data_IF_093782070595
#
_entry.id   IF_093782070595
#
_cell.length_a   1.000
_cell.length_b   1.000
_cell.length_c   1.000
_cell.angle_alpha   90.00
_cell.angle_beta   90.00
_cell.angle_gamma   90.00
#
_symmetry.space_group_name_H-M   'P 1'
#
loop_
_entity.id
_entity.type
_entity.pdbx_description
1 polymer ?
#
# COMPACT_ATOMS: atom_id res chain seq x y z
N UNK A 1 -18.45 -10.12 -31.08
CA UNK A 1 -19.30 -8.69 -30.02
C UNK A 1 -19.26 -7.74 -30.63
N UNK A 2 -18.11 -7.39 -31.46
CA UNK A 2 -18.11 -6.31 -32.09
C UNK A 2 -17.96 -6.43 -33.94
N UNK A 3 -18.47 -5.78 -34.23
CA UNK A 3 -19.30 -6.03 -36.20
C UNK A 3 -18.71 -4.45 -37.02
N UNK A 4 -18.22 -3.60 -36.05
CA UNK A 4 -17.84 -2.62 -37.01
C UNK A 4 -17.00 -1.46 -35.65
N UNK A 5 -16.26 -0.80 -35.85
CA UNK A 5 -15.40 0.04 -35.65
C UNK A 5 -15.49 1.31 -36.09
N UNK A 6 -15.53 2.41 -34.77
CA UNK A 6 -15.36 3.77 -35.52
C UNK A 6 -14.32 4.57 -34.83
N UNK A 7 -12.94 5.08 -35.13
CA UNK A 7 -12.03 5.96 -33.85
C UNK A 7 -12.47 7.19 -34.31
N UNK A 8 -12.30 8.04 -33.76
CA UNK A 8 -11.94 9.60 -34.07
C UNK A 8 -11.31 10.42 -32.87
N UNK A 9 -9.95 10.70 -33.48
CA UNK A 9 -8.96 11.73 -32.81
C UNK A 9 -9.61 13.04 -33.05
N UNK A 10 -9.70 13.56 -31.58
CA UNK A 10 -9.93 14.78 -31.16
C UNK A 10 -8.40 15.32 -30.45
N UNK A 11 -8.36 16.36 -31.27
CA UNK A 11 -7.31 17.49 -31.18
C UNK A 11 -7.75 18.81 -30.90
N UNK A 12 -8.78 19.36 -31.89
CA UNK A 12 -9.22 21.08 -31.35
C UNK A 12 -9.16 21.14 -29.49
N UNK A 13 -9.49 21.79 -29.45
CA UNK A 13 -9.11 22.34 -27.71
C UNK A 13 -10.23 22.44 -26.85
N UNK A 14 -11.75 23.06 -28.22
CA UNK A 14 -13.15 23.06 -27.90
C UNK A 14 -13.35 21.87 -27.82
N UNK A 15 -13.13 21.33 -28.96
CA UNK A 15 -13.72 19.69 -28.85
C UNK A 15 -13.11 18.99 -28.04
N UNK A 16 -12.21 19.00 -27.81
CA UNK A 16 -11.97 18.19 -26.67
C UNK A 16 -12.38 18.47 -25.09
N UNK A 17 -12.64 19.55 -24.84
CA UNK A 17 -13.23 20.33 -24.00
C UNK A 17 -14.92 19.27 -23.84
N UNK A 18 -15.69 19.89 -25.20
CA UNK A 18 -16.89 18.63 -24.63
C UNK A 18 -16.97 17.70 -24.84
N UNK A 19 -15.84 17.11 -25.51
CA UNK A 19 -16.10 15.28 -25.73
C UNK A 19 -15.56 14.84 -24.05
N UNK A 20 -14.85 15.70 -23.42
CA UNK A 20 -14.19 15.76 -22.12
C UNK A 20 -15.23 15.32 -21.09
N UNK A 21 -16.40 16.75 -20.67
CA UNK A 21 -17.43 16.60 -20.09
C UNK A 21 -18.19 15.56 -20.24
N UNK A 22 -18.70 15.15 -21.58
CA UNK A 22 -19.31 14.25 -21.65
C UNK A 22 -18.79 12.61 -21.58
N UNK A 23 -17.86 12.55 -21.64
CA UNK A 23 -17.14 11.13 -21.53
C UNK A 23 -16.90 11.06 -19.49
N UNK A 24 -16.58 12.40 -18.83
CA UNK A 24 -17.34 12.51 -17.00
C UNK A 24 -18.82 11.86 -17.24
N UNK A 25 -19.52 12.56 -17.67
CA UNK A 25 -20.66 12.43 -17.55
C UNK A 25 -21.01 10.58 -17.91
N UNK A 26 -20.55 9.62 -18.53
CA UNK A 26 -20.47 8.58 -18.49
C UNK A 26 -19.79 7.44 -17.70
N UNK A 27 -18.50 8.51 -17.36
CA UNK A 27 -17.47 7.66 -16.42
C UNK A 27 -18.33 7.39 -15.01
N UNK A 28 -18.97 8.72 -14.46
CA UNK A 28 -19.78 8.64 -12.96
C UNK A 28 -21.04 7.71 -13.52
N UNK A 29 -22.33 7.71 -14.66
CA UNK A 29 -23.38 6.54 -14.31
C UNK A 29 -22.57 4.95 -14.46
N UNK A 30 -21.32 4.73 -14.86
CA UNK A 30 -20.91 3.67 -14.91
C UNK A 30 -20.54 3.02 -13.19
N UNK A 31 -19.83 3.87 -12.46
CA UNK A 31 -19.36 4.09 -11.52
C UNK A 31 -20.27 3.94 -10.09
N UNK A 32 -21.26 4.86 -10.56
CA UNK A 32 -22.28 4.86 -9.69
C UNK A 32 -23.10 3.18 -9.66
N UNK A 33 -22.95 3.17 -10.61
CA UNK A 33 -23.74 1.63 -10.97
C UNK A 33 -22.82 0.35 -9.51
N UNK A 34 -21.50 0.56 -9.75
CA UNK A 34 -21.09 0.18 -8.92
C UNK A 34 -20.86 0.27 -7.29
N UNK A 35 -20.95 1.26 -6.74
CA UNK A 35 -20.87 1.67 -5.54
C UNK A 35 -22.49 0.85 -4.59
N UNK A 36 -22.98 1.06 -5.68
CA UNK A 36 -23.87 -0.02 -4.41
C UNK A 36 -24.15 -1.36 -4.07
N UNK A 37 -23.51 -2.06 -4.87
CA UNK A 37 -23.14 -3.27 -4.62
C UNK A 37 -22.47 -3.80 -3.12
N UNK A 38 -22.43 -4.34 -2.76
CA UNK A 38 -21.56 -5.07 -1.18
C UNK A 38 -20.61 -6.57 -1.43
N UNK A 39 -19.82 -6.40 -0.77
CA UNK A 39 -19.38 -7.18 -1.33
C UNK A 39 -19.88 -8.76 -0.63
N UNK A 40 -20.78 -8.72 0.28
CA UNK A 40 -21.47 -9.49 1.42
C UNK A 40 -22.22 -10.39 0.25
N UNK A 41 -23.11 -9.24 -0.91
CA UNK A 41 -24.24 -9.33 -1.48
C UNK A 41 -23.96 -10.61 -2.74
N UNK A 42 -22.70 -10.79 -2.89
CA UNK A 42 -21.78 -11.09 -3.55
C UNK A 42 -21.32 -12.53 -3.72
N UNK A 43 -21.11 -13.97 -4.60
CA UNK A 43 -20.87 -14.69 -4.37
C UNK A 43 -18.97 -14.98 -4.98
N UNK A 44 -19.12 -14.40 -5.82
CA UNK A 44 -18.08 -14.15 -6.61
C UNK A 44 -17.28 -13.30 -6.54
N UNK A 45 -15.61 -12.66 -6.79
CA UNK A 45 -14.86 -11.48 -7.10
C UNK A 45 -14.46 -12.11 -8.22
N UNK A 46 -13.78 -10.64 -8.77
CA UNK A 46 -12.94 -10.98 -9.85
C UNK A 46 -11.42 -11.08 -9.83
N UNK A 47 -10.60 -11.73 -10.80
CA UNK A 47 -9.07 -11.61 -10.59
C UNK A 47 -8.78 -10.79 -11.73
N UNK A 48 -7.53 -10.04 -11.47
CA UNK A 48 -6.94 -9.87 -13.33
C UNK A 48 -5.34 -9.41 -12.49
N UNK A 49 -4.98 -10.61 -13.92
CA UNK A 49 -3.33 -10.45 -14.05
C UNK A 49 -2.60 -9.88 -15.14
N UNK A 50 -3.25 -8.81 -15.81
CA UNK A 50 -2.86 -8.34 -17.08
C UNK A 50 -1.86 -7.62 -16.84
N UNK A 51 -1.13 -6.97 -15.44
CA UNK A 51 -0.05 -6.35 -15.06
C UNK A 51 0.78 -7.12 -14.60
N UNK A 52 1.26 -8.26 -14.68
CA UNK A 52 1.77 -8.81 -14.61
C UNK A 52 3.27 -9.12 -15.71
N UNK A 53 3.11 -8.62 -16.93
CA UNK A 53 3.79 -8.40 -18.12
C UNK A 53 5.30 -7.64 -17.44
N UNK A 54 4.83 -6.83 -16.10
CA UNK A 54 5.62 -5.91 -15.56
C UNK A 54 6.01 -6.06 -13.83
N UNK A 55 5.00 -6.61 -13.33
CA UNK A 55 5.01 -7.39 -11.95
C UNK A 55 4.14 -8.47 -11.82
N UNK A 56 5.22 -9.56 -11.80
CA UNK A 56 4.74 -11.01 -12.35
C UNK A 56 4.30 -12.00 -11.14
N UNK A 57 4.02 -11.59 -10.05
CA UNK A 57 3.74 -11.90 -8.64
C UNK A 57 2.53 -11.43 -8.42
N UNK A 58 1.99 -9.95 -9.04
CA UNK A 58 0.79 -9.00 -8.99
C UNK A 58 -0.28 -9.50 -9.19
N UNK A 59 -1.48 -9.41 -8.37
CA UNK A 59 -3.01 -10.14 -8.80
C UNK A 59 -3.88 -9.15 -8.29
N UNK A 60 -4.26 -8.66 -9.05
CA UNK A 60 -5.74 -7.42 -8.50
C UNK A 60 -6.96 -8.70 -7.76
N UNK A 61 -7.22 -8.06 -7.22
CA UNK A 61 -8.25 -9.18 -6.57
C UNK A 61 -9.33 -7.49 -6.16
N UNK A 62 -10.56 -7.49 -7.44
CA UNK A 62 -11.65 -6.90 -7.48
C UNK A 62 -12.85 -6.96 -6.70
N UNK A 63 -13.25 -6.46 -5.99
CA UNK A 63 -14.80 -6.95 -5.16
C UNK A 63 -15.83 -5.24 -5.39
N UNK A 64 -16.72 -5.30 -5.54
CA UNK A 64 -17.99 -4.32 -5.59
C UNK A 64 -17.32 -3.38 -4.59
N UNK A 65 -16.79 -3.74 -3.37
CA UNK A 65 -16.47 -2.45 -2.52
C UNK A 65 -15.15 -1.70 -2.73
N UNK A 66 -14.17 -2.91 -3.42
CA UNK A 66 -12.58 -2.26 -4.13
C UNK A 66 -12.46 -2.49 -5.58
N UNK A 67 -12.43 -1.56 -5.84
CA UNK A 67 -12.13 -1.21 -7.40
C UNK A 67 -10.48 -2.16 -7.79
N UNK A 68 -9.99 -2.61 -8.86
CA UNK A 68 -8.42 -2.26 -9.36
C UNK A 68 -7.49 -1.16 -8.88
N UNK A 69 -6.58 -1.24 -8.68
CA UNK A 69 -6.11 -0.61 -7.98
C UNK A 69 -5.80 0.38 -9.63
N UNK A 70 -5.80 0.71 -10.59
CA UNK A 70 -5.98 1.23 -11.68
C UNK A 70 -7.23 1.93 -11.79
N UNK A 71 -7.78 1.72 -11.18
CA UNK A 71 -9.44 2.74 -11.15
C UNK A 71 -10.40 1.89 -12.42
N UNK A 72 -9.68 1.60 -13.89
CA UNK A 72 -10.34 1.51 -14.91
C UNK A 72 -11.55 0.02 -15.06
N UNK A 73 -11.53 -1.14 -13.44
CA UNK A 73 -11.68 -2.60 -13.94
C UNK A 73 -12.64 -2.37 -11.98
N UNK A 74 -14.32 -2.50 -12.66
CA UNK A 74 -14.93 -2.47 -11.53
C UNK A 74 -15.16 -4.13 -11.17
N UNK A 75 -15.94 -4.70 -10.51
CA UNK A 75 -16.92 -5.11 -10.21
C UNK A 75 -17.16 -6.33 -11.39
N UNK A 76 -18.07 -5.46 -11.87
CA UNK A 76 -19.24 -5.31 -13.05
C UNK A 76 -18.35 -5.84 -14.70
N UNK A 77 -17.10 -4.93 -14.76
CA UNK A 77 -16.22 -5.31 -15.71
C UNK A 77 -15.35 -6.49 -15.88
N UNK A 78 -14.71 -6.69 -14.16
CA UNK A 78 -14.41 -8.06 -14.22
C UNK A 78 -15.64 -9.43 -14.72
N UNK A 79 -16.99 -9.32 -14.29
CA UNK A 79 -17.78 -10.17 -14.19
C UNK A 79 -17.87 -10.06 -16.15
N UNK A 80 -17.99 -9.08 -16.93
CA UNK A 80 -18.56 -8.89 -18.35
C UNK A 80 -17.06 -9.87 -18.82
N UNK A 81 -16.00 -9.55 -18.63
CA UNK A 81 -14.27 -9.34 -19.39
C UNK A 81 -14.11 -10.59 -18.77
N UNK A 82 -14.29 -11.73 -17.96
CA UNK A 82 -14.30 -13.36 -17.34
C UNK A 82 -15.20 -14.28 -18.51
N UNK A 83 -16.88 -13.39 -18.32
CA UNK A 83 -17.48 -14.45 -19.62
C UNK A 83 -17.46 -14.10 -20.73
N UNK A 84 -16.77 -13.26 -21.53
CA UNK A 84 -16.56 -12.46 -23.19
C UNK A 84 -15.06 -13.40 -23.34
N UNK A 85 -13.81 -13.34 -22.44
CA UNK A 85 -12.92 -14.15 -22.67
C UNK A 85 -12.51 -15.19 -21.02
N UNK A 86 -13.14 -16.46 -21.14
CA UNK A 86 -12.81 -17.09 -20.03
C UNK A 86 -10.94 -17.61 -19.89
N UNK A 87 -10.63 -17.53 -20.98
CA UNK A 87 -9.32 -17.69 -21.14
C UNK A 87 -8.16 -16.90 -20.78
N UNK A 88 -8.95 -15.32 -20.56
CA UNK A 88 -8.70 -13.89 -20.67
C UNK A 88 -7.80 -13.80 -18.82
N UNK A 89 -7.18 -12.69 -19.18
CA UNK A 89 -6.39 -12.33 -17.74
C UNK A 89 -7.44 -11.82 -16.55
N UNK A 90 -8.70 -11.51 -16.78
CA UNK A 90 -9.76 -11.22 -16.20
C UNK A 90 -10.25 -12.61 -15.52
N UNK A 91 -10.40 -12.80 -14.43
CA UNK A 91 -10.82 -14.44 -14.23
C UNK A 91 -11.74 -14.49 -13.08
N UNK A 92 -13.18 -15.19 -12.79
CA UNK A 92 -13.57 -15.46 -11.39
C UNK A 92 -12.62 -15.86 -9.99
N UNK A 93 -13.04 -15.76 -8.97
CA UNK A 93 -12.58 -15.81 -7.82
C UNK A 93 -14.20 -16.03 -7.06
N UNK A 94 -14.41 -17.95 -7.10
CA UNK A 94 -15.13 -18.24 -5.82
C UNK A 94 -14.50 -17.47 -4.51
N UNK A 95 -15.37 -16.88 -3.63
CA UNK A 95 -15.52 -16.31 -2.55
C UNK A 95 -14.93 -16.83 -1.71
N UNK A 96 -15.83 -18.26 -1.58
CA UNK A 96 -15.24 -19.16 -0.46
C UNK A 96 -15.21 -18.82 0.86
N UNK A 97 -14.78 -19.13 1.94
CA UNK A 97 -15.27 -19.04 3.40
C UNK A 97 -14.50 -17.89 3.62
N UNK A 98 -15.10 -16.42 4.31
CA UNK A 98 -14.64 -15.66 4.70
C UNK A 98 -14.15 -15.87 6.35
N UNK A 99 -12.46 -15.38 6.25
CA UNK A 99 -11.63 -15.66 7.59
C UNK A 99 -11.55 -14.51 8.19
N UNK A 100 -11.92 -13.21 7.96
CA UNK A 100 -11.90 -11.81 8.76
C UNK A 100 -12.55 -10.84 8.05
N UNK A 101 -13.50 -10.52 8.27
CA UNK A 101 -14.29 -9.64 7.41
C UNK A 101 -14.18 -8.33 7.60
N UNK A 102 -13.26 -7.71 8.71
CA UNK A 102 -12.54 -6.65 9.05
C UNK A 102 -11.56 -6.38 7.82
N UNK A 103 -10.53 -7.32 7.94
CA UNK A 103 -9.23 -7.11 6.77
C UNK A 103 -9.77 -7.55 5.50
N UNK A 104 -11.18 -8.65 5.57
CA UNK A 104 -11.08 -8.85 4.20
C UNK A 104 -10.42 -10.00 3.31
N UNK A 105 -10.56 -10.99 4.49
CA UNK A 105 -9.72 -12.33 4.08
C UNK A 105 -10.55 -13.51 3.65
N UNK A 106 -10.25 -14.30 2.48
CA UNK A 106 -11.24 -14.92 2.31
C UNK A 106 -10.44 -16.10 1.80
N UNK A 107 -10.58 -17.46 1.75
CA UNK A 107 -9.75 -18.96 1.53
C UNK A 107 -10.09 -18.83 -0.45
N UNK A 108 -11.15 -18.86 -1.12
CA UNK A 108 -10.80 -18.58 -2.39
C UNK A 108 -10.36 -17.30 -3.08
N UNK A 109 -10.01 -16.23 -2.51
CA UNK A 109 -8.88 -15.22 -2.87
C UNK A 109 -7.56 -15.35 -2.72
N UNK A 110 -7.00 -15.99 -1.46
CA UNK A 110 -5.91 -16.41 -0.92
C UNK A 110 -5.46 -17.63 -2.01
N UNK A 111 -6.24 -18.56 -2.17
CA UNK A 111 -6.09 -19.55 -3.28
C UNK A 111 -5.63 -19.14 -4.58
N UNK A 112 -6.59 -18.41 -5.14
CA UNK A 112 -6.56 -17.72 -6.18
C UNK A 112 -5.28 -17.14 -6.63
N UNK A 113 -4.85 -16.32 -5.77
CA UNK A 113 -3.95 -15.56 -5.29
C UNK A 113 -2.76 -16.15 -5.52
N UNK A 114 -2.81 -17.01 -4.71
CA UNK A 114 -1.33 -18.43 -4.57
C UNK A 114 -1.41 -19.32 -5.94
N UNK A 115 -2.26 -19.37 -6.64
CA UNK A 115 -2.03 -20.12 -7.69
C UNK A 115 -1.49 -18.99 -9.05
N UNK A 116 -2.28 -17.65 -8.96
CA UNK A 116 -2.08 -16.83 -10.17
C UNK A 116 -0.58 -15.86 -9.92
N UNK A 117 -0.07 -15.47 -8.66
CA UNK A 117 1.01 -15.35 -8.76
C UNK A 117 2.47 -16.65 -8.48
N UNK A 118 1.81 -17.95 -8.87
CA UNK A 118 2.78 -18.73 -8.64
C UNK A 118 3.49 -18.93 -7.33
N UNK A 119 3.15 -19.30 -6.46
CA UNK A 119 3.18 -19.30 -5.15
C UNK A 119 3.71 -18.03 -4.01
N UNK A 120 4.07 -16.83 -5.11
CA UNK A 120 5.19 -15.93 -3.98
C UNK A 120 4.08 -15.38 -2.95
N UNK A 121 3.07 -15.13 -3.39
CA UNK A 121 1.77 -14.35 -2.33
C UNK A 121 1.12 -15.24 -2.12
N UNK A 122 0.50 -16.14 -0.93
CA UNK A 122 -0.29 -16.96 -0.10
C UNK A 122 -1.33 -16.45 0.78
N UNK A 123 -1.43 -15.21 0.96
CA UNK A 123 -2.10 -14.94 1.94
C UNK A 123 -2.81 -13.06 1.12
N UNK A 124 -3.74 -12.93 1.13
CA UNK A 124 -3.86 -11.24 1.36
C UNK A 124 -5.27 -10.89 1.92
N UNK A 125 -5.11 -9.34 2.40
CA UNK A 125 -5.87 -8.78 3.28
C UNK A 125 -6.43 -7.77 2.34
N UNK A 126 -7.49 -7.59 1.82
CA UNK A 126 -8.34 -6.88 1.07
C UNK A 126 -8.73 -5.75 1.60
N UNK A 127 -8.43 -4.80 2.93
CA UNK A 127 -9.09 -3.76 3.39
C UNK A 127 -7.90 -3.37 4.78
N UNK A 128 -6.57 -3.68 3.92
CA UNK A 128 -5.32 -3.02 5.57
C UNK A 128 -4.15 -2.74 4.32
N UNK A 129 -3.19 -1.83 4.40
CA UNK A 129 -2.16 -1.69 4.10
C UNK A 129 -1.16 -2.59 4.72
N UNK A 130 -1.45 -3.37 5.98
CA UNK A 130 0.28 -3.60 6.74
C UNK A 130 -0.48 -5.19 7.18
N UNK A 131 0.51 -6.31 6.83
CA UNK A 131 0.87 -7.87 7.16
C UNK A 131 0.63 -8.21 5.74
N UNK A 132 -0.68 -8.65 5.55
CA UNK A 132 -0.51 -9.21 4.00
C UNK A 132 -1.23 -8.04 3.26
N UNK A 133 -1.26 -6.78 2.77
CA UNK A 133 -1.82 -6.12 2.09
C UNK A 133 -2.04 -6.73 0.65
N UNK A 134 -2.89 -6.28 -0.32
CA UNK A 134 -3.14 -6.46 -1.26
C UNK A 134 -1.74 -5.94 -2.25
N UNK A 135 -1.19 -6.54 -3.56
CA UNK A 135 0.04 -5.75 -3.78
C UNK A 135 -0.52 -5.05 -4.25
N UNK A 136 0.72 -4.46 -4.97
CA UNK A 136 0.83 -3.48 -6.25
C UNK A 136 1.38 -3.49 -8.23
N UNK A 137 0.90 -3.30 -8.43
CA UNK A 137 1.46 -3.42 -9.72
C UNK A 137 2.45 -1.85 -9.88
N UNK A 138 1.58 -1.00 -10.71
CA UNK A 138 2.54 0.07 -11.36
C UNK A 138 1.49 1.33 -11.84
N UNK A 139 0.19 1.04 -12.08
CA UNK A 139 -0.66 1.66 -12.80
C UNK A 139 -1.58 2.12 -12.12
N UNK A 140 -1.46 2.09 -10.38
CA UNK A 140 -2.42 2.56 -9.28
C UNK A 140 -2.60 4.05 -10.09
N UNK A 141 -3.47 4.68 -9.73
CA UNK A 141 -3.84 6.26 -9.63
C UNK A 141 -3.23 6.88 -8.44
N UNK A 142 -3.13 6.21 -7.08
CA UNK A 142 -3.17 6.93 -6.49
C UNK A 142 -2.01 5.91 -5.09
N UNK A 143 -1.34 6.16 -4.14
CA UNK A 143 -0.82 5.44 -3.14
C UNK A 143 -1.15 6.18 -1.55
N UNK A 144 -1.68 4.87 -0.90
CA UNK A 144 -1.84 5.60 0.64
C UNK A 144 -0.16 5.16 1.20
N UNK A 145 0.08 6.41 1.33
CA UNK A 145 1.48 5.90 2.18
C UNK A 145 1.32 6.17 3.85
N UNK A 146 2.08 5.45 4.59
CA UNK A 146 2.07 5.02 5.78
C UNK A 146 3.02 6.52 6.67
N UNK A 147 2.84 7.08 7.52
CA UNK A 147 3.17 8.32 8.01
C UNK A 147 3.67 7.85 9.64
N UNK A 148 4.75 7.29 9.89
CA UNK A 148 4.73 6.86 11.54
C UNK A 148 4.59 7.75 12.38
N UNK A 149 5.00 9.25 12.29
CA UNK A 149 5.62 10.02 13.38
C UNK A 149 3.79 10.56 13.21
N UNK A 150 2.78 10.57 12.87
CA UNK A 150 1.86 10.71 12.55
C UNK A 150 0.54 9.74 13.15
N UNK A 151 0.98 8.76 13.16
CA UNK A 151 0.73 7.47 13.21
C UNK A 151 -0.54 7.36 11.70
N UNK A 152 -0.17 7.97 10.70
CA UNK A 152 -1.70 8.19 9.24
C UNK A 152 -1.20 7.83 8.30
N UNK A 153 -2.05 8.30 7.12
CA UNK A 153 -1.72 7.97 6.23
C UNK A 153 -2.11 8.97 5.38
N UNK A 154 -0.99 9.66 4.49
CA UNK A 154 -0.53 10.48 3.29
C UNK A 154 -1.20 9.86 2.01
N UNK A 155 -1.88 10.33 1.32
CA UNK A 155 -2.42 9.65 -0.19
C UNK A 155 -1.58 10.59 -1.04
N UNK A 156 -0.92 10.42 -1.95
CA UNK A 156 -0.66 11.26 -3.14
C UNK A 156 -1.36 10.51 -4.52
N UNK A 157 -1.79 11.24 -5.50
CA UNK A 157 -1.87 10.51 -6.93
C UNK A 157 -1.27 10.52 -8.18
N UNK A 158 -0.87 10.11 -8.87
CA UNK A 158 0.06 10.06 -10.12
C UNK A 158 0.30 11.49 -10.56
N UNK A 159 -0.38 12.26 -10.95
CA UNK A 159 -0.74 13.72 -11.64
C UNK A 159 0.13 15.00 -10.35
N UNK A 160 0.43 14.20 -9.20
CA UNK A 160 0.69 15.51 -8.12
C UNK A 160 2.58 15.60 -8.47
N UNK A 161 2.51 17.07 -8.77
CA UNK A 161 3.99 17.33 -9.23
C UNK A 161 5.00 18.12 -8.45
N UNK A 162 4.64 18.17 -6.74
CA UNK A 162 5.17 18.11 -5.70
C UNK A 162 5.72 16.92 -4.89
N UNK A 163 6.69 17.64 -4.20
CA UNK A 163 6.11 16.65 -2.96
C UNK A 163 5.67 16.03 -1.48
N UNK A 164 5.22 15.51 -1.02
CA UNK A 164 4.55 14.87 0.16
C UNK A 164 5.34 15.24 1.26
N UNK A 165 4.10 15.64 2.46
CA UNK A 165 5.24 16.22 3.64
C UNK A 165 5.86 15.11 4.01
N UNK A 166 6.41 13.72 3.72
CA UNK A 166 7.72 13.34 4.52
C UNK A 166 9.07 13.07 3.02
N UNK A 167 8.36 14.25 2.10
CA UNK A 167 9.76 14.33 1.65
C UNK A 167 10.24 14.13 0.56
N UNK A 168 9.34 12.88 -0.22
CA UNK A 168 9.27 12.08 -1.38
C UNK A 168 8.36 12.37 -2.74
N UNK A 169 8.87 12.62 -3.22
CA UNK A 169 7.65 12.90 -4.82
C UNK A 169 7.00 11.65 -5.18
N UNK A 170 6.08 11.53 -5.76
CA UNK A 170 5.33 10.23 -6.54
C UNK A 170 6.03 9.34 -6.71
N UNK A 171 6.88 9.36 -7.81
CA UNK A 171 7.69 8.31 -8.41
C UNK A 171 8.66 7.39 -7.40
N UNK A 172 8.84 7.83 -6.73
CA UNK A 172 9.59 7.88 -4.99
C UNK A 172 8.91 6.67 -4.28
N UNK A 173 7.87 7.04 -3.55
CA UNK A 173 7.11 6.49 -3.25
C UNK A 173 6.24 4.98 -4.43
N UNK A 174 6.16 5.30 -5.18
CA UNK A 174 5.77 4.37 -6.47
C UNK A 174 6.41 3.36 -6.58
N UNK A 175 7.54 3.70 -6.31
CA UNK A 175 9.14 2.51 -6.17
C UNK A 175 8.81 1.70 -5.71
N UNK A 176 8.94 1.89 -3.99
CA UNK A 176 8.74 1.59 -2.83
C UNK A 176 7.10 0.98 -2.75
N UNK A 177 6.04 1.16 -3.52
CA UNK A 177 4.55 0.33 -3.62
C UNK A 177 4.77 -0.38 -4.69
N UNK A 178 5.13 -0.25 -5.97
CA UNK A 178 5.49 -1.37 -6.93
C UNK A 178 5.69 -2.48 -6.77
N UNK A 179 5.21 -2.98 -7.62
CA UNK A 179 6.19 -4.70 -8.55
C UNK A 179 5.79 -5.86 -7.87
N UNK A 180 4.67 -5.82 -7.21
CA UNK A 180 3.87 -7.16 -6.82
C UNK A 180 4.14 -7.18 -5.92
N UNK A 181 4.68 -6.64 -5.01
CA UNK A 181 5.25 -7.41 -3.63
C UNK A 181 4.69 -7.01 -2.43
N UNK A 182 4.44 -7.42 -1.31
CA UNK A 182 3.37 -7.18 -0.05
C UNK A 182 4.15 -5.99 0.89
N UNK A 183 4.43 -4.67 1.04
CA UNK A 183 4.89 -3.88 1.46
C UNK A 183 4.16 -2.87 2.21
N UNK A 184 4.84 -3.40 3.90
CA UNK A 184 3.35 -2.58 4.94
C UNK A 184 3.81 -0.90 4.50
N UNK A 185 2.48 -0.30 5.24
CA UNK A 185 2.04 0.94 4.66
C UNK A 185 2.33 1.93 3.40
N UNK A 186 2.77 1.12 2.61
CA UNK A 186 2.66 1.70 1.20
C UNK A 186 1.94 0.66 0.04
N UNK A 187 0.81 0.82 -0.06
CA UNK A 187 -0.61 0.71 -0.58
C UNK A 187 -1.38 1.56 -2.07
N UNK A 188 -1.14 0.72 -3.19
CA UNK A 188 -1.34 1.41 -4.82
C UNK A 188 -3.02 1.66 -4.02
N UNK A 189 -3.69 2.36 -4.71
CA UNK A 189 -5.10 2.77 -4.65
C UNK A 189 -5.59 3.34 -5.92
N UNK A 190 -6.88 3.14 -6.03
CA UNK A 190 -7.69 4.33 -6.87
C UNK A 190 -8.33 5.16 -6.53
N UNK A 191 -8.85 5.77 -7.28
CA UNK A 191 -9.62 6.98 -6.85
C UNK A 191 -10.96 6.17 -6.46
N UNK A 192 -11.98 5.58 -7.09
CA UNK A 192 -12.79 4.73 -6.58
C UNK A 192 -12.99 3.72 -5.56
N UNK A 193 -11.64 3.53 -5.76
CA UNK A 193 -11.65 2.32 -4.31
C UNK A 193 -11.26 3.61 -2.85
N UNK A 194 -11.36 4.94 -2.71
CA UNK A 194 -11.39 6.01 -2.02
C UNK A 194 -12.79 6.51 -1.67
N UNK A 195 -14.05 6.16 -2.72
CA UNK A 195 -15.20 6.30 -2.09
C UNK A 195 -16.27 4.86 -1.47
N UNK A 196 -15.17 3.87 -1.32
CA UNK A 196 -15.70 2.91 -0.63
C UNK A 196 -15.86 3.05 0.77
N UNK A 197 -17.06 2.64 1.62
CA UNK A 197 -16.90 1.97 2.35
C UNK A 197 -16.03 1.51 3.32
N UNK A 198 -15.36 0.34 2.58
CA UNK A 198 -14.46 -0.27 3.07
C UNK A 198 -12.97 0.32 2.97
N UNK A 199 -12.96 1.12 2.63
CA UNK A 199 -11.73 2.02 2.01
C UNK A 199 -10.53 2.05 3.15
N UNK A 200 -9.89 1.05 3.30
CA UNK A 200 -8.57 1.05 4.09
C UNK A 200 -9.28 0.57 5.64
N UNK A 201 -10.38 -0.21 5.27
CA UNK A 201 -11.11 0.04 7.20
C UNK A 201 -10.53 -0.83 8.06
N UNK A 202 -9.73 -2.12 8.04
CA UNK A 202 -9.04 -2.54 9.02
C UNK A 202 -7.77 -1.53 9.85
N UNK A 203 -7.24 -0.37 9.01
CA UNK A 203 -6.73 0.88 9.29
C UNK A 203 -7.15 1.37 9.49
N UNK A 204 -8.85 1.97 9.96
CA UNK A 204 -9.28 2.96 10.33
C UNK A 204 -9.73 4.27 9.41
N UNK A 205 -9.41 3.32 7.74
CA UNK A 205 -10.42 4.38 6.80
C UNK A 205 -9.86 5.53 6.78
N UNK A 206 -11.14 6.54 6.59
CA UNK A 206 -10.80 8.44 6.28
C UNK A 206 -10.01 8.57 7.70
N UNK A 207 -10.57 8.09 8.82
CA UNK A 207 -10.34 8.49 10.49
C UNK A 207 -8.76 8.40 10.28
N UNK A 208 -7.79 7.98 9.33
CA UNK A 208 -6.66 7.43 10.08
C UNK A 208 -5.76 8.11 8.49
N UNK A 209 -6.21 9.10 7.79
CA UNK A 209 -6.30 9.65 6.30
C UNK A 209 -5.67 11.05 7.00
N UNK A 210 -4.53 11.56 6.86
CA UNK A 210 -4.18 12.97 7.12
C UNK A 210 -3.61 14.00 6.76
N UNK A 211 -3.29 13.26 5.21
CA UNK A 211 -2.88 14.41 4.44
C UNK A 211 -3.25 13.53 2.62
N UNK A 212 -3.75 14.84 1.87
CA UNK A 212 -4.18 14.69 0.64
C UNK A 212 -4.22 15.82 -0.28
N UNK A 213 -3.63 15.74 -1.21
CA UNK A 213 -3.43 17.03 -2.45
C UNK A 213 -5.20 17.06 -2.36
N UNK A 214 -5.24 18.71 -2.50
CA UNK A 214 -6.47 18.97 -2.55
C UNK A 214 -7.39 18.94 -3.95
N UNK A 215 -6.60 18.68 -4.72
CA UNK A 215 -7.42 17.84 -6.50
C UNK A 215 -8.07 16.98 -6.05
N UNK A 216 -7.67 15.74 -5.31
CA UNK A 216 -7.27 14.30 -4.96
C UNK A 216 -8.76 14.43 -3.89
N UNK A 217 -8.86 15.38 -2.83
CA UNK A 217 -9.81 15.69 -1.78
C UNK A 217 -11.41 16.11 -2.30
N UNK A 218 -11.12 17.44 -3.19
CA UNK A 218 -12.43 17.57 -3.83
C UNK A 218 -13.20 16.80 -4.37
N UNK A 219 -12.14 15.90 -5.49
CA UNK A 219 -12.83 14.80 -5.94
C UNK A 219 -13.58 13.78 -5.62
N UNK A 220 -13.56 13.48 -4.22
CA UNK A 220 -13.85 11.98 -3.17
C UNK A 220 -14.65 13.03 -1.67
N UNK A 221 -14.64 14.39 -2.17
CA UNK A 221 -15.45 14.80 -0.36
C UNK A 221 -16.70 14.25 -0.25
N UNK A 222 -17.48 14.28 -1.20
CA UNK A 222 -19.09 13.74 -0.68
C UNK A 222 -18.62 12.35 0.08
N UNK A 223 -17.46 11.36 -0.11
CA UNK A 223 -17.27 10.23 0.74
C UNK A 223 -16.69 9.99 1.60
N UNK A 224 -16.11 11.26 1.81
CA UNK A 224 -15.56 11.93 3.25
C UNK A 224 -16.49 11.53 4.77
N UNK A 225 -16.46 11.49 5.55
CA UNK A 225 -17.05 11.56 6.79
C UNK A 225 -17.00 12.97 7.00
N UNK A 226 -18.30 13.58 7.24
CA UNK A 226 -18.60 14.79 7.39
C UNK A 226 -17.52 15.43 8.47
N UNK A 227 -17.23 15.06 9.75
CA UNK A 227 -16.74 15.25 10.89
C UNK A 227 -14.95 15.49 10.69
N UNK A 228 -14.67 15.27 9.13
CA UNK A 228 -13.13 14.63 8.55
C UNK A 228 -13.04 16.84 8.05
N UNK A 229 -14.02 16.89 7.46
CA UNK A 229 -14.04 17.90 6.19
C UNK A 229 -13.58 18.73 6.88
N UNK A 230 -12.11 19.66 6.72
CA UNK A 230 -11.36 20.38 6.81
C UNK A 230 -10.40 20.47 8.02
N UNK A 231 -10.79 18.86 8.02
CA UNK A 231 -9.36 18.54 9.28
C UNK A 231 -8.00 17.36 8.52
N UNK A 232 -8.43 17.18 7.45
CA UNK A 232 -7.64 16.68 6.72
C UNK A 232 -6.68 17.25 6.34
N UNK A 233 -5.13 17.35 6.29
CA UNK A 233 -4.77 18.36 5.58
C UNK A 233 -4.25 18.27 4.10
N UNK A 234 -3.59 19.61 3.12
CA UNK A 234 -3.45 19.52 1.56
C UNK A 234 -1.95 19.89 1.94
N UNK A 235 -1.48 19.45 0.47
CA UNK A 235 -0.33 20.42 -0.12
C UNK A 235 -0.34 22.60 0.10
N UNK A 236 -1.57 22.60 0.51
CA UNK A 236 -1.67 24.26 1.09
C UNK A 236 -1.30 24.55 2.65
N UNK A 237 -1.83 23.14 3.33
CA UNK A 237 -1.57 23.47 4.49
C UNK A 237 -0.43 23.23 5.26
N UNK A 238 0.08 22.11 5.02
CA UNK A 238 1.26 21.20 5.09
C UNK A 238 2.02 20.93 4.46
N UNK A 239 3.62 21.37 4.02
CA UNK A 239 4.48 21.15 3.31
C UNK A 239 5.46 19.49 3.66
N UNK A 240 5.92 19.81 5.28
CA UNK A 240 6.47 19.12 5.78
C UNK A 240 5.75 18.45 7.24
N UNK A 241 6.57 17.39 7.86
CA UNK A 241 5.95 16.48 8.78
C UNK A 241 5.41 17.65 9.94
N UNK A 242 6.14 18.36 10.52
CA UNK A 242 5.78 18.89 11.69
C UNK A 242 5.27 19.79 11.63
N UNK A 243 5.07 20.54 10.79
CA UNK A 243 3.63 21.47 9.71
C UNK A 243 2.25 20.73 9.58
N UNK A 244 2.15 19.72 9.31
CA UNK A 244 1.20 18.34 9.45
C UNK A 244 0.72 18.45 10.86
N UNK A 245 1.87 18.17 11.76
CA UNK A 245 1.63 17.61 13.29
C UNK A 245 0.27 18.90 13.82
N UNK A 246 1.18 19.90 13.51
CA UNK A 246 0.33 21.04 13.73
C UNK A 246 -0.86 21.44 13.45
N UNK A 247 -1.00 21.44 12.34
CA UNK A 247 -2.23 21.20 11.65
C UNK A 247 -3.15 20.19 12.22
N UNK A 248 -2.80 18.94 12.55
CA UNK A 248 -4.16 18.18 12.94
C UNK A 248 -4.25 18.23 14.02
N UNK A 249 -2.96 18.94 15.23
CA UNK A 249 -3.71 19.38 16.22
C UNK A 249 -4.59 20.78 16.63
N UNK A 250 -4.22 21.48 15.26
CA UNK A 250 -5.52 22.76 15.65
C UNK A 250 -6.85 22.78 14.84
N UNK A 251 -6.55 21.27 14.06
CA UNK A 251 -7.58 21.30 13.60
C UNK A 251 -8.85 20.03 14.24
N UNK A 252 -8.31 19.16 15.03
CA UNK A 252 -8.27 18.45 16.46
C UNK A 252 -8.83 17.13 15.18
N UNK A 253 -8.10 16.99 14.71
CA UNK A 253 -8.40 15.46 13.74
C UNK A 253 -8.19 14.46 14.88
N UNK A 254 -9.15 13.36 14.32
CA UNK A 254 -9.22 12.17 15.26
C UNK A 254 -7.89 11.36 15.59
N UNK A 255 -6.86 11.65 14.85
CA UNK A 255 -5.66 10.80 15.12
C UNK A 255 -5.12 11.16 16.16
N UNK A 256 -5.39 12.17 16.60
CA UNK A 256 -4.54 12.92 17.85
C UNK A 256 -4.83 12.42 18.99
N UNK A 257 -5.45 11.75 18.84
CA UNK A 257 -6.35 11.44 20.37
C UNK A 257 -5.45 9.86 20.60
N UNK A 258 -5.44 9.04 19.04
CA UNK A 258 -4.32 7.91 19.39
C UNK A 258 -3.01 8.13 19.66
N UNK A 259 -2.33 9.34 19.77
CA UNK A 259 -1.32 9.87 20.27
C UNK A 259 -0.99 9.90 21.59
N UNK A 260 -2.02 9.87 22.04
CA UNK A 260 -2.09 9.95 23.93
C UNK A 260 -2.31 8.68 24.34
N UNK A 261 -2.70 7.94 23.58
CA UNK A 261 -3.18 6.21 23.88
C UNK A 261 -1.58 5.85 23.99
N UNK A 262 -0.66 6.40 22.74
CA UNK A 262 0.60 5.79 22.76
C UNK A 262 1.52 6.11 23.26
N UNK A 263 1.47 7.58 24.21
CA UNK A 263 2.20 7.85 25.01
C UNK A 263 2.73 6.69 26.04
N UNK A 264 3.86 6.67 26.46
CA UNK A 264 4.41 5.41 27.05
C UNK A 264 3.76 6.14 28.66
N UNK A 265 3.09 4.86 29.61
CA UNK A 265 2.73 4.64 30.56
C UNK A 265 4.19 4.91 30.90
N UNK A 266 4.40 6.20 32.06
CA UNK A 266 5.95 6.37 32.04
C UNK A 266 6.33 4.89 33.32
N UNK A 267 7.29 4.65 32.39
CA UNK A 267 8.46 3.28 33.10
C UNK A 267 8.35 3.64 34.32
N UNK A 268 7.13 2.98 35.50
CA UNK A 268 7.62 2.74 36.71
C UNK A 268 9.61 2.28 36.75
N UNK A 269 10.49 3.00 37.25
CA UNK A 269 11.87 3.01 37.95
C UNK A 269 11.85 1.15 38.92
N UNK A 270 11.44 0.11 37.82
CA UNK A 270 12.10 -1.24 38.60
C UNK A 270 13.40 -0.75 38.80
N UNK A 271 13.32 -0.39 40.51
CA UNK A 271 14.75 -0.39 41.03
C UNK A 271 15.44 -2.21 41.06
N UNK A 272 16.37 -2.16 40.37
CA UNK A 272 16.98 -3.40 39.98
C UNK A 272 17.96 -3.69 41.47
N UNK A 273 17.00 -4.18 42.11
CA UNK A 273 17.99 -4.93 43.29
C UNK A 273 18.96 -5.85 42.95
N UNK A 274 20.46 -5.12 43.51
CA UNK A 274 21.67 -6.23 43.09
C UNK A 274 21.64 -7.15 43.62
N UNK A 275 21.70 -8.66 42.84
CA UNK A 275 21.43 -9.99 43.51
C UNK A 275 22.95 -10.74 42.50
N UNK A 276 23.74 -10.75 43.41
CA UNK A 276 24.96 -11.59 42.82
C UNK A 276 24.89 -12.69 42.42
N UNK A 277 25.65 -12.94 41.25
CA UNK A 277 26.18 -14.26 40.48
C UNK A 277 27.21 -14.71 41.04
N UNK A 278 27.17 -16.24 41.35
CA UNK A 278 29.04 -16.73 42.14
C UNK A 278 29.43 -17.49 40.66
N UNK A 279 30.48 -17.03 40.21
CA UNK A 279 31.19 -18.00 39.03
C UNK A 279 31.27 -19.30 39.12
N UNK A 280 31.41 -19.75 38.44
CA UNK A 280 31.91 -21.14 37.49
C UNK A 280 32.43 -21.58 36.90
N UNK A 281 33.60 -22.63 36.76
CA UNK A 281 34.69 -21.93 35.97
C UNK A 281 34.83 -22.73 34.64
N UNK A 282 35.16 -22.52 33.49
CA UNK A 282 35.79 -23.32 32.38
C UNK A 282 35.69 -24.04 31.16
N UNK A 283 35.62 -23.77 30.28
CA UNK A 283 36.46 -24.56 29.15
C UNK A 283 35.32 -26.07 28.38
N UNK A 284 35.13 -26.01 27.16
CA UNK A 284 36.01 -26.84 26.05
C UNK A 284 35.98 -26.21 24.71
N UNK A 285 37.11 -26.49 23.81
CA UNK A 285 38.02 -26.44 22.24
C UNK A 285 37.24 -27.23 21.80
N UNK A 286 37.01 -26.82 20.38
CA UNK A 286 37.04 -27.51 19.25
C UNK A 286 35.40 -28.07 18.83
N UNK A 287 35.01 -27.66 16.97
CA UNK A 287 35.13 -28.49 15.94
C UNK A 287 34.84 -27.16 15.02
N UNK A 288 35.76 -28.06 13.58
CA UNK A 288 35.81 -26.76 12.36
C UNK A 288 35.13 -26.34 11.45
N UNK A 289 35.46 -25.23 10.51
CA UNK A 289 34.21 -24.43 9.52
C UNK A 289 34.43 -25.91 8.71
N UNK A 290 33.18 -25.72 8.17
CA UNK A 290 32.83 -26.16 5.99
C UNK A 290 31.39 -25.63 6.16
N UNK A 291 31.64 -24.66 4.81
CA UNK A 291 30.25 -25.14 3.44
C UNK A 291 29.26 -24.03 4.01
N UNK A 292 29.42 -22.85 3.57
CA UNK A 292 28.49 -22.14 2.14
C UNK A 292 28.85 -20.84 1.75
N UNK A 293 28.61 -20.95 0.05
CA UNK A 293 29.63 -20.21 -0.61
C UNK A 293 29.37 -18.81 -0.84
N UNK A 294 30.29 -18.15 -1.46
CA UNK A 294 30.40 -16.39 -1.50
C UNK A 294 29.10 -16.41 -2.57
N UNK A 295 27.89 -15.10 -2.49
CA UNK A 295 27.87 -13.96 -3.25
C UNK A 295 28.10 -12.63 -2.34
N UNK A 296 29.01 -12.52 -3.11
CA UNK A 296 29.34 -10.77 -2.83
C UNK A 296 28.47 -9.55 -2.52
N UNK A 297 29.20 -9.08 -1.34
CA UNK A 297 28.51 -7.47 -1.06
C UNK A 297 29.76 -7.16 -0.22
N UNK A 298 30.23 -5.54 -0.40
CA UNK A 298 31.26 -5.24 0.42
C UNK A 298 30.99 -4.59 2.10
N UNK A 299 31.55 -4.75 3.11
CA UNK A 299 31.19 -4.77 4.47
C UNK A 299 30.67 -3.06 4.93
N UNK A 300 29.84 -2.99 5.95
CA UNK A 300 29.69 -1.43 5.65
C UNK A 300 29.26 -1.87 7.08
N UNK A 301 30.63 -1.07 7.93
CA UNK A 301 30.19 -1.13 9.62
C UNK A 301 29.56 0.46 10.00
N UNK A 302 28.38 0.37 10.58
CA UNK A 302 28.09 1.36 11.31
C UNK A 302 27.98 1.50 12.88
N UNK A 303 28.40 2.18 13.66
CA UNK A 303 28.62 2.18 15.06
C UNK A 303 27.70 3.61 15.46
N UNK A 304 26.98 3.37 16.15
CA UNK A 304 25.71 3.86 16.86
C UNK A 304 26.47 4.11 18.21
N UNK A 305 26.39 4.78 19.08
CA UNK A 305 27.12 5.37 20.80
C UNK A 305 27.22 3.91 21.37
N UNK A 306 28.72 3.81 20.81
CA UNK A 306 30.05 2.73 21.26
C UNK A 306 31.34 3.48 21.99
N UNK A 307 31.81 2.97 22.65
CA UNK A 307 32.94 3.11 23.54
C UNK A 307 33.58 2.04 23.06
N UNK A 308 34.63 1.81 22.38
CA UNK A 308 35.77 0.24 21.80
C UNK A 308 37.34 0.79 22.68
N UNK A 309 37.63 0.19 23.38
CA UNK A 309 38.58 0.40 23.70
C UNK A 309 39.72 -1.08 23.34
N UNK A 310 40.47 -1.10 22.54
CA UNK A 310 41.05 -2.28 21.96
C UNK A 310 42.28 -1.78 21.79
N UNK A 311 43.13 -3.22 21.70
CA UNK A 311 44.80 -2.59 21.67
C UNK A 311 45.29 -2.66 20.41
N UNK A 312 44.85 -3.54 19.60
CA UNK A 312 44.85 -3.47 18.35
C UNK A 312 43.57 -4.27 17.46
N UNK A 313 43.83 -3.59 16.25
CA UNK A 313 42.22 -4.19 14.95
C UNK A 313 42.60 -4.42 13.52
N UNK A 314 42.31 -4.88 12.80
CA UNK A 314 43.00 -5.13 11.60
C UNK A 314 41.37 -5.93 11.14
N UNK A 315 41.06 -5.22 10.04
CA UNK A 315 39.98 -5.23 8.56
C UNK A 315 40.82 -5.57 7.48
N UNK A 316 40.98 -6.32 6.81
CA UNK A 316 41.67 -6.42 5.53
C UNK A 316 40.30 -7.23 4.53
N UNK A 317 40.32 -6.16 3.72
CA UNK A 317 39.53 -6.92 2.42
C UNK A 317 40.90 -7.85 0.92
N UNK A 318 40.55 -8.91 1.13
CA UNK A 318 41.06 -10.04 0.02
C UNK A 318 40.59 -9.16 -1.42
N UNK A 319 42.09 -8.95 -2.25
CA UNK A 319 41.82 -8.64 -3.48
C UNK A 319 41.90 -9.87 -4.40
N UNK A 320 40.96 -9.95 -5.53
CA UNK A 320 41.30 -10.65 -6.27
C UNK A 320 42.40 -10.89 -7.47
N UNK A 321 43.15 -11.77 -7.46
CA UNK A 321 44.15 -11.51 -8.25
C UNK A 321 43.89 -11.72 -9.56
N UNK A 322 44.13 -11.16 -10.85
CA UNK A 322 44.07 -11.33 -12.68
C UNK A 322 43.85 -12.50 -13.26
N UNK A 323 43.53 -12.70 -14.08
CA UNK A 323 43.32 -13.98 -15.22
C UNK A 323 43.16 -13.79 -16.05
N UNK A 324 43.49 -13.15 -17.49
CA UNK A 324 43.05 -13.20 -18.69
C UNK A 324 42.05 -12.51 -19.32
#
# INVERSE_FOLDING_TARGET
>A
IIEKIQITFFTDPEKVKEMYEKALKIYEARDARARGLKDEEVDKFYGCSLCQSFAPTHVCVITPQRYSNCGAISWFDGRAAARVDPKGPLFAIEKGECLDPVKGEYTGVNEAVKEKSLGAITRVWLYTAFGYPHTSCGCFEAIAFYIPEVDGFGIVHRGFKGVTVNGLPFSTLADSTAGGRQIDGFHGISIEYMRSPKFLQADGGWYRVVWVPSEVLERVKDFIPKELIGKIATEKDATNIEELKKFLMEKGHPIVERWKEKAPEEKEEEVVEEREIPELPLTIEGVPVAGVPMAGGGFKIILKNVKIKAKKAIIRRIEKSGGK
#
